data_IF_913042079901
#
_entry.id   IF_913042079901
#
_cell.length_a   1.000
_cell.length_b   1.000
_cell.length_c   1.000
_cell.angle_alpha   90.00
_cell.angle_beta   90.00
_cell.angle_gamma   90.00
#
_symmetry.space_group_name_H-M   'P 1'
#
loop_
_entity.id
_entity.type
_entity.pdbx_description
1 polymer ?
#
# COMPACT_ATOMS: atom_id res chain seq x y z
N UNK A 1 9.53 11.96 25.60
CA UNK A 1 9.19 12.28 24.43
C UNK A 1 9.60 11.49 23.40
N UNK A 2 9.50 10.21 23.11
CA UNK A 2 9.44 9.44 22.00
C UNK A 2 8.67 8.87 20.74
N UNK A 3 7.48 10.20 20.83
CA UNK A 3 6.52 8.89 20.26
C UNK A 3 6.24 9.79 18.70
N UNK A 4 6.17 10.75 18.23
CA UNK A 4 5.50 12.06 17.71
C UNK A 4 5.92 11.25 16.22
N UNK A 5 7.03 10.88 15.60
CA UNK A 5 7.65 10.53 14.03
C UNK A 5 7.81 9.46 13.66
N UNK A 6 7.76 8.48 14.02
CA UNK A 6 7.38 6.79 13.25
C UNK A 6 6.71 7.15 12.09
N UNK A 7 7.59 7.10 11.07
CA UNK A 7 7.27 7.96 9.57
C UNK A 7 5.98 7.58 9.08
N UNK A 8 5.70 8.68 8.44
CA UNK A 8 4.56 9.16 7.67
C UNK A 8 4.56 8.24 6.26
N UNK A 9 5.36 7.04 6.53
CA UNK A 9 5.86 6.41 5.02
C UNK A 9 6.52 4.98 5.34
N UNK A 10 6.29 4.58 6.49
CA UNK A 10 6.76 2.96 6.78
C UNK A 10 5.47 2.04 6.06
N UNK A 11 6.56 0.71 5.57
CA UNK A 11 5.92 -0.16 5.10
C UNK A 11 5.94 -1.14 5.87
N UNK A 12 4.10 -2.05 5.60
CA UNK A 12 3.35 -2.31 7.02
C UNK A 12 3.41 -4.02 6.33
N UNK A 13 3.67 -4.89 6.46
CA UNK A 13 3.37 -6.72 6.02
C UNK A 13 1.66 -6.96 7.06
N UNK A 14 0.99 -6.97 6.16
CA UNK A 14 -0.88 -7.39 7.05
C UNK A 14 -1.11 -9.07 6.57
N UNK A 15 -0.94 -9.52 7.47
CA UNK A 15 -1.40 -10.88 6.55
C UNK A 15 -2.88 -10.98 6.29
N UNK A 16 -2.89 -12.25 5.08
CA UNK A 16 -3.81 -12.61 4.25
C UNK A 16 -3.86 -13.75 5.08
N UNK A 17 -4.94 -15.12 4.12
CA UNK A 17 -5.39 -15.39 4.31
C UNK A 17 -3.90 -16.44 4.60
N UNK A 18 -3.90 -17.58 5.86
CA UNK A 18 -2.77 -18.36 5.85
C UNK A 18 -1.76 -19.10 4.94
N UNK A 19 -2.10 -19.60 4.14
CA UNK A 19 -1.71 -20.35 2.47
C UNK A 19 -1.23 -19.12 1.89
N UNK A 20 -1.33 -17.89 1.72
CA UNK A 20 -0.59 -16.71 0.64
C UNK A 20 0.09 -15.54 1.01
N UNK A 21 1.14 -15.07 0.53
CA UNK A 21 1.88 -13.93 0.63
C UNK A 21 1.17 -13.01 1.33
N UNK A 22 2.11 -12.53 2.56
CA UNK A 22 1.60 -10.98 3.11
C UNK A 22 1.40 -10.13 1.97
N UNK A 23 0.59 -9.24 2.59
CA UNK A 23 0.13 -8.17 1.89
C UNK A 23 1.38 -6.79 1.81
N UNK A 24 1.26 -6.19 1.26
CA UNK A 24 1.97 -4.67 1.27
C UNK A 24 1.33 -3.24 1.40
N UNK A 25 1.66 -2.44 2.44
CA UNK A 25 0.82 -1.45 2.57
C UNK A 25 2.03 -0.20 3.01
N UNK A 26 1.35 1.07 2.87
CA UNK A 26 2.36 2.17 3.57
C UNK A 26 1.27 2.84 4.03
N UNK A 27 1.86 3.04 5.35
CA UNK A 27 0.87 3.89 6.28
C UNK A 27 0.95 5.36 5.81
N UNK A 28 -0.19 5.86 5.73
CA UNK A 28 -0.28 7.50 5.43
C UNK A 28 -0.35 7.99 6.79
N UNK A 29 -1.48 7.77 7.51
CA UNK A 29 -1.71 8.31 8.64
C UNK A 29 -1.95 7.28 9.77
N UNK A 30 -2.22 7.32 11.12
CA UNK A 30 -2.25 6.38 12.37
C UNK A 30 -3.18 7.35 12.96
N UNK A 31 -4.34 6.38 13.54
CA UNK A 31 -5.13 7.64 14.60
C UNK A 31 -5.45 6.58 15.68
N UNK A 32 -5.28 6.88 16.71
CA UNK A 32 -5.83 6.26 18.21
C UNK A 32 -7.46 7.21 18.27
N UNK A 33 -8.49 6.22 18.65
CA UNK A 33 -9.87 6.44 18.84
C UNK A 33 -9.54 6.28 20.14
N UNK A 34 -10.88 6.88 21.22
CA UNK A 34 -10.99 7.25 22.47
C UNK A 34 -10.97 5.93 23.09
N UNK A 35 -11.48 5.12 22.43
CA UNK A 35 -11.73 3.36 23.08
C UNK A 35 -10.22 3.31 23.24
N UNK A 36 -9.31 3.47 22.44
CA UNK A 36 -7.71 2.90 22.55
C UNK A 36 -7.57 2.21 21.79
N UNK A 37 -8.59 2.29 20.38
CA UNK A 37 -8.19 1.04 19.64
C UNK A 37 -7.15 1.86 17.89
N UNK A 38 -6.74 1.78 17.45
CA UNK A 38 -5.54 2.09 16.33
C UNK A 38 -6.00 1.53 14.92
N UNK A 39 -6.63 2.97 14.22
CA UNK A 39 -6.77 2.75 12.67
C UNK A 39 -5.28 3.66 12.45
N UNK A 40 -5.94 2.79 10.55
CA UNK A 40 -4.58 3.13 9.72
C UNK A 40 -4.61 3.07 8.58
N UNK A 41 -5.19 4.29 7.94
CA UNK A 41 -4.93 4.94 6.77
C UNK A 41 -3.93 4.31 5.70
N UNK A 42 -4.27 3.94 4.75
CA UNK A 42 -3.01 3.05 4.46
C UNK A 42 -2.93 3.16 2.55
N UNK A 43 -1.73 3.24 2.12
CA UNK A 43 -1.83 2.65 0.21
C UNK A 43 -2.46 1.07 0.26
N UNK A 44 -2.42 1.01 -0.69
CA UNK A 44 -2.51 -0.25 -0.99
C UNK A 44 -1.35 -1.06 -1.93
N UNK A 45 -0.67 -1.84 -2.23
CA UNK A 45 0.48 -2.17 -2.73
C UNK A 45 -0.43 -3.83 -3.59
N UNK A 46 -0.35 -3.86 -4.40
CA UNK A 46 -1.48 -5.31 -4.82
C UNK A 46 -0.40 -5.91 -6.14
N UNK A 47 0.36 -7.00 -5.73
CA UNK A 47 0.63 -7.51 -6.89
C UNK A 47 0.00 -7.86 -8.34
N UNK A 48 0.93 -7.91 -9.54
CA UNK A 48 -0.11 -8.02 -10.89
C UNK A 48 -1.37 -9.05 -10.32
N UNK A 49 -0.95 -10.53 -9.98
CA UNK A 49 -1.75 -11.40 -9.97
C UNK A 49 -2.97 -11.29 -9.25
N UNK A 50 -3.00 -10.42 -8.08
CA UNK A 50 -4.01 -10.16 -7.31
C UNK A 50 -5.07 -9.02 -8.15
N UNK A 51 -4.81 -8.38 -9.25
CA UNK A 51 -5.61 -7.55 -9.26
C UNK A 51 -5.94 -7.99 -11.08
N UNK A 52 -7.70 -7.83 -11.11
CA UNK A 52 -8.06 -8.12 -12.28
C UNK A 52 -7.91 -7.73 -13.44
N UNK A 53 -7.68 -8.99 -14.20
CA UNK A 53 -7.52 -8.52 -15.83
C UNK A 53 -7.62 -7.38 -16.94
N UNK A 54 -9.10 -7.44 -16.56
CA UNK A 54 -9.61 -6.04 -16.76
C UNK A 54 -9.05 -4.61 -16.46
N UNK A 55 -8.21 -4.75 -15.08
CA UNK A 55 -7.75 -3.39 -14.69
C UNK A 55 -6.27 -3.23 -14.72
N UNK A 56 -5.75 -4.44 -15.11
CA UNK A 56 -4.12 -4.36 -15.87
C UNK A 56 -4.44 -3.98 -17.14
N UNK A 57 -4.84 -4.79 -18.04
CA UNK A 57 -4.87 -3.77 -19.02
C UNK A 57 -5.18 -2.49 -19.25
N UNK A 58 -6.34 -1.72 -18.94
CA UNK A 58 -6.35 -0.31 -18.23
C UNK A 58 -5.14 0.36 -17.93
N UNK A 59 -4.42 -0.20 -16.70
CA UNK A 59 -3.68 -0.06 -16.13
C UNK A 59 -2.10 0.20 -16.78
N UNK A 60 -2.14 -1.01 -18.01
CA UNK A 60 -0.99 -0.74 -18.77
C UNK A 60 -1.09 0.22 -19.92
N UNK A 61 -2.39 0.38 -20.34
CA UNK A 61 -2.67 1.39 -21.50
C UNK A 61 -2.57 2.50 -20.55
N UNK A 62 -2.81 3.25 -19.34
CA UNK A 62 -2.32 4.52 -18.64
C UNK A 62 -0.94 4.89 -17.73
N UNK A 63 -0.12 3.31 -18.08
CA UNK A 63 1.17 3.16 -17.79
C UNK A 63 2.38 4.12 -18.16
N UNK A 64 2.25 4.39 -19.69
CA UNK A 64 2.96 5.05 -20.58
C UNK A 64 3.24 6.38 -20.03
N UNK A 65 2.03 7.02 -19.33
CA UNK A 65 1.93 8.34 -18.87
C UNK A 65 2.92 8.48 -18.03
N UNK A 66 2.80 8.01 -16.90
CA UNK A 66 3.69 7.62 -15.76
C UNK A 66 5.44 7.32 -16.45
N UNK A 67 5.89 6.62 -17.25
CA UNK A 67 6.93 5.61 -17.48
C UNK A 67 7.67 7.04 -18.13
N UNK A 68 7.46 7.69 -18.41
CA UNK A 68 7.72 9.38 -18.95
C UNK A 68 8.60 9.92 -17.82
N UNK A 69 8.06 9.43 -16.45
CA UNK A 69 8.77 10.56 -15.40
C UNK A 69 9.45 9.51 -14.06
N UNK A 70 9.75 8.24 -14.14
CA UNK A 70 10.62 7.17 -14.10
C UNK A 70 11.31 6.12 -14.77
N UNK A 71 12.42 7.06 -15.73
CA UNK A 71 12.99 6.03 -16.71
C UNK A 71 13.69 4.80 -15.87
N UNK A 72 12.58 3.36 -16.30
CA UNK A 72 13.28 2.27 -16.11
C UNK A 72 14.26 1.86 -15.52
N UNK A 73 13.58 1.23 -14.33
CA UNK A 73 14.31 -0.19 -13.41
C UNK A 73 14.38 -1.46 -14.84
#
# INVERSE_FOLDING_TARGET
>A
LKSLFFFLSDYVYFENSSSNPYLIRRIEELNKTANGNVEAKVVCFYRRRDISSTLIVLADKHASKLLYCFPSW
#
